data_IF_977829405560
#
_entry.id   IF_977829405560
#
_cell.length_a   1.000
_cell.length_b   1.000
_cell.length_c   1.000
_cell.angle_alpha   90.00
_cell.angle_beta   90.00
_cell.angle_gamma   90.00
#
_symmetry.space_group_name_H-M   'P 1'
#
loop_
_entity.id
_entity.type
_entity.pdbx_description
1 polymer ?
#
# COMPACT_ATOMS: atom_id res chain seq x y z
N UNK A 1 0.58 0.65 -3.44
CA UNK A 1 1.36 -0.04 -4.40
C UNK A 1 3.18 0.73 -3.94
N UNK A 2 4.00 -0.24 -3.72
CA UNK A 2 5.30 0.18 -3.36
C UNK A 2 6.49 -0.03 -4.41
N UNK A 3 6.90 1.02 -4.55
CA UNK A 3 7.85 2.38 -5.70
C UNK A 3 9.30 2.31 -4.64
N UNK A 4 10.08 1.81 -5.52
CA UNK A 4 11.32 2.09 -5.58
C UNK A 4 11.90 2.57 -6.40
N UNK A 5 12.94 3.26 -6.45
CA UNK A 5 14.23 3.88 -6.93
C UNK A 5 15.66 3.29 -6.98
N UNK A 6 16.10 1.88 -7.58
CA UNK A 6 17.97 1.49 -7.15
C UNK A 6 17.99 1.55 -8.61
N UNK A 7 19.03 0.83 -8.86
CA UNK A 7 20.28 -0.10 -9.60
C UNK A 7 19.34 -0.39 -10.73
N UNK A 8 18.86 -1.52 -10.50
CA UNK A 8 17.77 -1.96 -11.07
C UNK A 8 16.58 -0.83 -11.98
N UNK A 9 16.48 0.07 -11.93
CA UNK A 9 15.45 1.25 -12.27
C UNK A 9 14.39 1.30 -11.52
N UNK A 10 13.45 1.34 -11.92
CA UNK A 10 11.86 1.96 -10.78
C UNK A 10 11.33 0.37 -11.00
N UNK A 11 11.28 0.17 -9.92
CA UNK A 11 10.32 -1.57 -9.60
C UNK A 11 8.89 -0.66 -8.77
N UNK A 12 7.68 -1.22 -8.81
CA UNK A 12 6.74 -0.96 -8.47
C UNK A 12 5.93 -2.30 -7.77
N UNK A 13 5.78 -2.76 -6.98
CA UNK A 13 4.39 -4.01 -6.39
C UNK A 13 3.49 -3.43 -5.68
N UNK A 14 2.11 -4.54 -6.08
CA UNK A 14 1.38 -4.06 -5.17
C UNK A 14 1.35 -5.20 -3.56
N UNK A 15 1.68 -4.37 -2.70
CA UNK A 15 1.52 -5.11 -0.94
C UNK A 15 1.11 -4.77 -0.34
N UNK A 16 -0.18 -5.71 0.54
CA UNK A 16 -0.51 -5.35 1.30
C UNK A 16 0.14 -4.71 2.66
N UNK A 17 0.19 -3.58 3.43
CA UNK A 17 0.14 -3.07 4.33
C UNK A 17 -0.43 -2.74 5.30
N UNK A 18 -0.20 -2.84 7.24
CA UNK A 18 -0.30 -2.20 8.25
C UNK A 18 -0.22 -0.78 8.15
N UNK A 19 -1.01 0.30 8.72
CA UNK A 19 -0.37 1.10 9.56
C UNK A 19 -0.46 1.17 11.22
N UNK A 20 0.58 1.25 11.65
CA UNK A 20 0.84 1.43 13.19
C UNK A 20 1.33 2.89 13.50
N UNK A 21 0.80 3.07 14.57
CA UNK A 21 0.25 4.95 14.95
C UNK A 21 2.16 5.05 15.86
N UNK A 22 2.79 4.68 15.52
CA UNK A 22 4.24 5.03 15.81
C UNK A 22 5.24 5.58 15.10
N UNK A 23 5.91 6.89 15.92
CA UNK A 23 6.38 7.86 15.65
C UNK A 23 5.72 8.96 15.06
N UNK A 24 6.27 10.20 14.63
CA UNK A 24 5.51 11.31 13.98
C UNK A 24 4.33 11.54 13.18
N UNK A 25 4.67 10.10 12.08
CA UNK A 25 3.70 10.17 10.82
C UNK A 25 2.98 8.67 10.79
N UNK A 26 3.25 7.71 11.91
CA UNK A 26 3.22 6.22 11.67
C UNK A 26 4.13 5.51 10.86
N UNK A 27 4.46 4.32 11.08
CA UNK A 27 5.08 3.50 10.42
C UNK A 27 4.10 2.65 9.70
N UNK A 28 4.46 1.73 8.31
CA UNK A 28 3.69 0.93 7.26
C UNK A 28 4.76 -0.23 7.45
N UNK A 29 3.64 -1.33 7.97
CA UNK A 29 4.72 -2.60 8.25
C UNK A 29 3.88 -3.66 7.12
N UNK A 30 4.55 -4.45 6.28
CA UNK A 30 4.43 -5.50 5.53
C UNK A 30 5.46 -6.50 5.12
N UNK A 31 5.11 -7.59 4.67
CA UNK A 31 5.67 -8.89 3.88
C UNK A 31 6.09 -9.03 2.72
N UNK A 32 7.53 -9.24 1.80
CA UNK A 32 7.73 -9.65 0.10
C UNK A 32 8.61 -10.99 0.56
N UNK A 33 7.98 -11.21 -0.83
CA UNK A 33 8.38 -12.88 -1.53
C UNK A 33 10.45 -12.40 -1.20
N UNK A 34 10.84 -13.18 -0.82
CA UNK A 34 12.93 -13.04 -1.07
C UNK A 34 13.13 -12.48 -2.57
N UNK A 35 11.85 -13.21 -3.30
CA UNK A 35 12.33 -13.97 -4.81
C UNK A 35 12.14 -12.46 -5.71
N UNK A 36 11.71 -11.73 -5.01
CA UNK A 36 11.23 -10.24 -4.84
C UNK A 36 12.32 -9.01 -4.68
N UNK A 37 13.38 -8.75 -6.16
CA UNK A 37 14.51 -7.87 -5.70
C UNK A 37 14.45 -7.05 -5.50
N UNK A 38 13.59 -6.29 -5.19
CA UNK A 38 12.65 -5.04 -4.20
C UNK A 38 13.57 -4.71 -3.17
N UNK A 39 13.45 -6.13 -1.98
CA UNK A 39 13.54 -5.93 -0.77
C UNK A 39 15.21 -5.65 -1.02
N UNK A 40 15.96 -5.57 -1.55
CA UNK A 40 17.13 -5.16 -1.89
C UNK A 40 17.50 -3.65 -2.00
N UNK A 41 17.06 -3.19 -2.81
CA UNK A 41 16.48 -1.99 -2.63
C UNK A 41 16.92 -1.08 -1.43
N UNK A 42 14.99 -1.48 -0.80
CA UNK A 42 14.40 -1.19 0.66
C UNK A 42 15.93 -1.12 1.24
N UNK A 43 16.38 -2.37 1.63
CA UNK A 43 17.64 -2.79 2.48
C UNK A 43 19.22 -1.88 2.14
N UNK A 44 19.06 -0.93 0.71
CA UNK A 44 19.95 -0.46 0.64
C UNK A 44 20.13 0.91 1.17
N UNK A 45 18.83 1.53 2.06
CA UNK A 45 18.23 2.68 2.33
C UNK A 45 18.13 3.88 1.74
N UNK A 46 17.41 3.38 0.46
CA UNK A 46 16.48 4.17 -0.50
C UNK A 46 15.57 4.68 0.16
N UNK A 47 14.58 6.33 0.13
CA UNK A 47 13.90 6.38 0.13
C UNK A 47 12.07 5.81 -1.29
N UNK A 48 11.05 5.51 -0.24
CA UNK A 48 10.21 4.64 -0.89
C UNK A 48 9.02 5.40 -1.14
N UNK A 49 8.03 5.35 -2.38
CA UNK A 49 6.60 5.82 -2.67
C UNK A 49 6.16 4.80 -2.38
N UNK A 50 4.52 4.94 -1.14
CA UNK A 50 3.20 3.89 -1.31
C UNK A 50 2.45 5.14 -1.92
N UNK A 51 1.68 4.72 -2.59
CA UNK A 51 0.68 5.18 -3.18
C UNK A 51 -0.65 4.21 -2.87
N UNK A 52 -1.78 4.57 -1.96
CA UNK A 52 -3.44 4.15 -1.59
C UNK A 52 -4.07 4.61 -2.86
N UNK A 53 -4.72 4.16 -3.43
CA UNK A 53 -6.22 4.30 -4.16
C UNK A 53 -6.80 4.60 -3.49
N UNK A 54 -7.91 5.41 -3.80
CA UNK A 54 -8.93 5.68 -3.52
C UNK A 54 -10.32 5.42 -4.76
N UNK A 55 -11.51 6.39 -4.58
CA UNK A 55 -12.56 6.11 -5.12
C UNK A 55 -12.00 6.91 -6.67
N UNK A 56 -12.58 6.81 -7.74
CA UNK A 56 -12.10 7.40 -8.71
C UNK A 56 -13.48 6.56 -10.14
N UNK A 57 -13.71 8.01 -11.03
CA UNK A 57 -14.55 7.63 -11.84
C UNK A 57 -14.16 8.76 -13.52
N UNK A 58 -14.52 8.07 -14.03
CA UNK A 58 -14.58 9.17 -15.76
C UNK A 58 -15.97 10.20 -14.93
N UNK A 59 -15.28 11.40 -15.43
CA UNK A 59 -17.07 12.16 -15.46
C UNK A 59 -17.47 12.52 -16.98
N UNK A 60 -18.85 12.21 -17.83
CA UNK A 60 -19.28 12.74 -18.51
C UNK A 60 -18.92 14.21 -18.39
N UNK A 61 -19.41 14.77 -19.67
CA UNK A 61 -19.36 16.67 -19.54
C UNK A 61 -20.96 16.15 -20.08
N UNK A 62 -21.71 15.08 -20.31
CA UNK A 62 -23.17 14.72 -20.90
C UNK A 62 -23.80 14.46 -19.55
N UNK A 63 -23.68 14.81 -18.61
CA UNK A 63 -24.74 14.47 -17.43
C UNK A 63 -25.24 16.05 -16.48
N UNK A 64 -24.92 17.17 -17.30
CA UNK A 64 -24.86 18.69 -16.96
C UNK A 64 -25.94 19.40 -17.83
N UNK A 65 -27.01 19.39 -17.71
CA UNK A 65 -27.98 20.53 -18.57
C UNK A 65 -27.24 21.81 -19.03
N UNK A 66 -26.78 22.33 -18.06
CA UNK A 66 -26.24 24.13 -18.79
C UNK A 66 -24.58 23.28 -20.16
N UNK A 67 -24.13 22.06 -20.21
CA UNK A 67 -23.94 21.63 -20.94
C UNK A 67 -23.96 21.45 -22.34
N UNK A 68 -25.34 21.38 -22.62
CA UNK A 68 -25.88 20.90 -23.42
C UNK A 68 -26.08 22.44 -24.52
N UNK A 69 -26.01 23.39 -23.58
CA UNK A 69 -26.55 24.93 -23.75
C UNK A 69 -24.94 25.93 -24.44
N UNK A 70 -24.29 25.96 -23.32
CA UNK A 70 -23.27 26.31 -23.92
C UNK A 70 -21.89 25.70 -24.65
N UNK A 71 -22.46 24.46 -24.52
CA UNK A 71 -20.86 23.19 -24.93
C UNK A 71 -19.12 23.85 -24.58
N UNK A 72 -19.72 24.52 -23.51
CA UNK A 72 -18.02 25.11 -22.99
C UNK A 72 -17.10 24.51 -21.81
N UNK A 73 -17.18 23.05 -22.55
CA UNK A 73 -17.34 21.92 -21.08
C UNK A 73 -16.23 20.62 -21.66
N UNK A 74 -14.90 20.35 -20.44
CA UNK A 74 -14.51 19.23 -21.32
C UNK A 74 -14.36 17.88 -20.31
N UNK A 75 -14.58 16.64 -20.51
CA UNK A 75 -14.56 15.23 -19.67
C UNK A 75 -13.59 15.84 -18.54
N UNK A 76 -13.58 14.82 -17.82
CA UNK A 76 -12.55 15.05 -16.74
C UNK A 76 -12.38 13.73 -15.81
N UNK A 77 -11.59 13.10 -15.26
CA UNK A 77 -11.29 11.81 -13.90
C UNK A 77 -11.43 12.90 -12.82
N UNK A 78 -12.81 12.20 -11.92
CA UNK A 78 -12.88 12.29 -10.49
C UNK A 78 -11.63 11.38 -9.71
N UNK A 79 -11.23 11.46 -8.51
CA UNK A 79 -9.88 10.54 -8.36
C UNK A 79 -9.75 11.36 -6.80
N UNK A 80 -9.30 9.78 -5.90
CA UNK A 80 -9.10 10.44 -4.46
C UNK A 80 -7.43 9.20 -4.51
N UNK A 81 -6.32 9.78 -3.92
CA UNK A 81 -5.31 9.12 -3.34
C UNK A 81 -4.65 9.14 -2.36
N UNK A 82 -3.78 8.57 -1.81
CA UNK A 82 -2.65 9.46 -0.41
C UNK A 82 -1.30 8.86 -1.08
N UNK A 83 -0.31 9.10 -1.36
CA UNK A 83 1.17 9.55 -0.90
C UNK A 83 2.18 9.00 0.11
N UNK A 84 2.57 8.43 0.20
CA UNK A 84 3.45 8.33 1.41
C UNK A 84 4.37 7.84 1.38
N UNK A 85 5.85 8.96 1.69
CA UNK A 85 6.94 8.45 1.23
C UNK A 85 7.00 8.19 3.28
N UNK A 86 8.85 7.23 2.88
CA UNK A 86 9.44 7.12 3.78
C UNK A 86 10.54 6.06 3.90
N UNK A 87 11.37 5.92 5.01
CA UNK A 87 12.46 5.46 4.62
C UNK A 87 12.50 3.77 5.29
N UNK A 88 12.75 2.77 4.52
CA UNK A 88 12.24 1.26 4.83
C UNK A 88 13.65 0.79 6.06
N UNK A 89 13.38 -0.39 6.68
CA UNK A 89 14.22 -1.00 7.48
C UNK A 89 13.64 -2.46 6.94
N UNK A 90 14.36 -3.48 6.45
CA UNK A 90 14.14 -4.31 6.26
C UNK A 90 14.41 -5.91 7.56
N UNK A 91 13.43 -6.44 7.74
CA UNK A 91 13.41 -7.18 8.99
C UNK A 91 13.69 -8.69 8.01
N UNK A 92 14.68 -9.45 8.56
CA UNK A 92 15.06 -11.26 8.47
C UNK A 92 15.08 -11.52 9.84
N UNK A 93 14.12 -11.23 10.56
CA UNK A 93 13.85 -11.38 11.81
C UNK A 93 12.61 -12.86 11.88
N UNK A 94 11.94 -14.03 12.17
CA UNK A 94 11.70 -15.51 12.25
C UNK A 94 10.25 -14.30 12.70
N UNK A 95 11.03 -13.63 13.73
CA UNK A 95 9.41 -13.62 15.07
C UNK A 95 8.90 -12.54 14.39
N UNK A 96 9.29 -10.78 14.17
CA UNK A 96 8.99 -9.97 13.31
C UNK A 96 8.18 -10.39 12.17
N UNK A 97 8.69 -11.41 11.47
CA UNK A 97 7.99 -12.14 10.16
C UNK A 97 6.64 -12.26 10.62
N UNK A 98 6.85 -13.51 11.73
CA UNK A 98 5.52 -14.29 11.80
C UNK A 98 4.59 -12.88 12.80
N UNK A 99 5.20 -11.98 13.51
CA UNK A 99 4.04 -11.40 14.02
C UNK A 99 3.43 -10.12 13.04
N UNK A 100 4.35 -9.53 11.74
CA UNK A 100 3.57 -9.07 10.80
C UNK A 100 2.55 -10.01 9.79
N UNK A 101 3.07 -11.30 9.65
CA UNK A 101 1.62 -12.45 9.11
C UNK A 101 0.66 -12.42 9.99
N UNK A 102 0.86 -12.75 10.93
CA UNK A 102 -0.62 -12.60 12.18
C UNK A 102 -1.46 -11.05 11.86
N UNK A 103 -0.98 -10.22 12.48
CA UNK A 103 -1.67 -8.75 12.38
C UNK A 103 -2.25 -8.96 10.88
N UNK A 104 -1.10 -9.23 9.72
CA UNK A 104 -2.10 -8.77 8.40
C UNK A 104 -3.22 -9.99 8.37
N UNK A 105 -2.80 -11.08 8.76
CA UNK A 105 -4.26 -12.10 8.50
C UNK A 105 -5.63 -11.70 9.41
N UNK A 106 -5.27 -11.30 10.61
CA UNK A 106 -5.89 -10.82 11.60
C UNK A 106 -7.08 -9.64 11.10
N UNK A 107 -6.27 -8.94 9.87
CA UNK A 107 -6.87 -7.49 9.92
C UNK A 107 -7.77 -8.14 8.41
N UNK A 108 -7.26 -8.96 8.03
CA UNK A 108 -8.13 -9.61 6.84
C UNK A 108 -9.10 -10.59 6.83
N UNK A 109 -9.32 -11.07 8.00
CA UNK A 109 -10.11 -12.43 8.53
C UNK A 109 -11.45 -12.11 9.61
N UNK A 110 -10.82 -10.66 10.38
CA UNK A 110 -11.83 -9.87 10.90
C UNK A 110 -13.31 -9.96 10.52
N UNK A 111 -13.37 -9.57 9.51
CA UNK A 111 -15.38 -9.94 9.24
C UNK A 111 -15.51 -11.02 9.00
N UNK A 112 -15.11 -12.47 8.45
CA UNK A 112 -15.20 -13.44 8.55
C UNK A 112 -16.37 -14.32 9.80
N UNK A 113 -17.43 -15.14 9.35
CA UNK A 113 -18.06 -16.10 10.20
C UNK A 113 -16.88 -17.04 10.79
N UNK A 114 -16.17 -17.05 9.90
CA UNK A 114 -15.15 -18.56 10.64
C UNK A 114 -13.66 -17.84 10.13
N UNK A 115 -12.85 -17.10 10.89
CA UNK A 115 -12.01 -16.30 10.69
C UNK A 115 -10.91 -17.81 10.79
N UNK A 116 -10.31 -17.57 9.60
CA UNK A 116 -8.59 -18.24 9.53
C UNK A 116 -7.40 -17.50 10.14
N UNK A 117 -6.61 -18.57 11.43
CA UNK A 117 -5.67 -18.01 11.72
C UNK A 117 -4.52 -18.69 11.24
N UNK A 118 -3.41 -18.00 11.55
CA UNK A 118 -2.01 -18.60 11.01
C UNK A 118 -1.48 -19.82 11.42
N UNK A 119 -1.99 -19.89 13.12
CA UNK A 119 -1.58 -21.22 13.57
C UNK A 119 -3.13 -22.16 13.33
N UNK A 120 -3.85 -22.39 12.16
CA UNK A 120 -4.48 -23.07 11.34
C UNK A 120 -3.80 -24.47 10.55
N UNK A 121 -2.35 -23.64 9.82
CA UNK A 121 -1.74 -24.33 9.64
C UNK A 121 -0.89 -25.23 10.21
N UNK A 122 -0.01 -26.22 10.01
CA UNK A 122 0.84 -26.77 10.37
C UNK A 122 2.06 -25.79 10.63
N UNK A 123 3.28 -26.46 11.84
CA UNK A 123 4.13 -25.03 12.22
C UNK A 123 5.21 -25.51 11.25
N UNK A 124 5.38 -26.62 10.73
CA UNK A 124 6.44 -26.97 10.15
C UNK A 124 6.28 -26.34 8.77
N UNK A 125 5.05 -26.37 7.86
CA UNK A 125 4.36 -25.44 6.63
C UNK A 125 4.83 -23.93 7.02
N UNK A 126 4.41 -23.21 8.14
CA UNK A 126 4.35 -22.08 8.45
C UNK A 126 6.09 -21.74 8.43
N UNK A 127 6.79 -22.19 8.89
CA UNK A 127 8.44 -22.33 9.28
C UNK A 127 9.22 -22.26 8.11
N UNK A 128 8.12 -23.15 7.04
CA UNK A 128 8.78 -23.10 5.65
C UNK A 128 8.50 -21.71 4.68
N UNK A 129 6.93 -21.81 4.82
CA UNK A 129 6.90 -20.24 3.90
C UNK A 129 7.34 -19.12 4.47
N UNK A 130 7.43 -18.91 5.54
CA UNK A 130 7.57 -18.12 6.28
C UNK A 130 9.77 -17.43 5.68
N UNK A 131 10.27 -18.57 5.66
CA UNK A 131 11.75 -18.72 5.32
C UNK A 131 11.83 -18.05 3.96
N UNK A 132 10.72 -17.78 3.09
CA UNK A 132 10.78 -17.50 1.51
C UNK A 132 10.02 -16.03 1.69
N UNK A 133 10.18 -15.63 2.47
CA UNK A 133 9.83 -14.13 2.89
C UNK A 133 10.45 -13.13 3.73
N UNK A 134 10.65 -12.05 3.76
CA UNK A 134 11.20 -11.01 4.55
C UNK A 134 10.27 -9.83 4.80
N UNK A 135 10.18 -9.15 6.18
CA UNK A 135 9.35 -8.07 6.69
C UNK A 135 9.88 -7.00 6.51
N UNK A 136 9.36 -5.78 5.93
CA UNK A 136 9.40 -4.58 5.53
C UNK A 136 8.97 -3.77 6.89
N UNK A 137 9.34 -2.71 7.68
CA UNK A 137 9.24 -1.92 8.39
C UNK A 137 9.25 -0.16 7.57
N UNK A 138 8.49 0.58 6.95
CA UNK A 138 8.46 1.38 6.74
C UNK A 138 8.01 2.90 7.89
N UNK A 139 9.14 3.74 8.01
CA UNK A 139 9.11 4.88 8.69
C UNK A 139 8.65 6.01 7.92
N UNK A 140 7.21 6.25 8.38
CA UNK A 140 6.85 7.34 7.29
C UNK A 140 7.28 9.17 7.87
N UNK A 141 7.78 9.70 6.44
CA UNK A 141 8.30 10.43 6.35
C UNK A 141 7.38 11.68 5.80
N UNK A 142 6.53 11.54 4.98
CA UNK A 142 5.64 12.49 4.72
C UNK A 142 4.47 11.77 4.22
N UNK A 143 3.53 11.99 4.19
CA UNK A 143 2.23 11.97 3.54
C UNK A 143 1.36 13.27 2.59
N UNK A 144 0.71 13.07 1.55
CA UNK A 144 0.51 14.03 0.88
C UNK A 144 -1.42 12.97 0.45
N UNK A 145 -2.46 13.97 0.63
CA UNK A 145 -3.70 13.09 0.09
C UNK A 145 -3.34 14.15 -1.68
N UNK A 146 -3.96 13.65 -2.30
CA UNK A 146 -4.50 13.97 -3.68
C UNK A 146 -5.77 13.83 -3.96
N UNK A 147 -6.69 14.53 -4.50
CA UNK A 147 -8.23 14.29 -4.94
C UNK A 147 -8.63 15.61 -5.80
N UNK A 148 -9.60 14.94 -6.70
CA UNK A 148 -9.89 15.96 -7.88
C UNK A 148 -11.39 15.23 -7.90
N UNK A 149 -12.51 16.11 -7.15
CA UNK A 149 -13.51 15.78 -7.17
C UNK A 149 -14.66 16.57 -7.32
N UNK A 150 -14.09 17.67 -8.65
CA UNK A 150 -15.14 18.42 -9.39
C UNK A 150 -15.58 19.60 -8.50
N UNK A 151 -15.33 20.00 -7.60
CA UNK A 151 -15.37 21.47 -6.44
C UNK A 151 -15.61 22.43 -6.93
N UNK A 152 -14.72 23.03 -8.05
CA UNK A 152 -14.58 23.87 -8.50
C UNK A 152 -16.25 24.29 -9.71
N UNK A 153 -17.42 23.81 -9.21
CA UNK A 153 -18.21 23.57 -10.26
C UNK A 153 -19.58 24.10 -9.70
N UNK A 154 -20.24 25.21 -10.10
CA UNK A 154 -21.61 25.69 -9.89
C UNK A 154 -22.35 25.09 -10.56
#
# INVERSE_FOLDING_TARGET
>A
VLMTSGEGGLMANHIPCLLYPEGPHGVLRLHMARANPQWKELAAGGDCLLVFHGAQAYITPSWYATKAETHKVVPTWNFVAVHVWGTPTVHDDPVWVRAQIGALTEAQEKARVQPWRVEDAPEDFIAAQMRAIVGVEIAITRIEGKWKVSQNRT
#
